data_IF_477622229257
#
_entry.id   IF_477622229257
#
_cell.length_a   1.000
_cell.length_b   1.000
_cell.length_c   1.000
_cell.angle_alpha   90.00
_cell.angle_beta   90.00
_cell.angle_gamma   90.00
#
_symmetry.space_group_name_H-M   'P 1'
#
loop_
_entity.id
_entity.type
_entity.pdbx_description
1 polymer ?
#
# COMPACT_ATOMS: atom_id res chain seq x y z
N UNK A 1 6.14 -14.77 -24.89
CA UNK A 1 6.50 -13.63 -24.08
C UNK A 1 6.85 -14.51 -23.18
N UNK A 2 7.94 -14.25 -22.37
CA UNK A 2 8.35 -15.04 -20.85
C UNK A 2 7.69 -14.66 -19.88
N UNK A 3 7.75 -15.41 -18.71
CA UNK A 3 7.55 -15.03 -17.10
C UNK A 3 8.65 -14.19 -16.79
N UNK A 4 8.31 -12.71 -16.49
CA UNK A 4 9.78 -11.92 -15.75
C UNK A 4 9.54 -12.34 -14.23
N UNK A 5 11.04 -12.22 -13.54
CA UNK A 5 11.30 -11.83 -12.20
C UNK A 5 11.20 -10.80 -11.82
N UNK A 6 9.88 -10.47 -10.32
CA UNK A 6 9.84 -9.15 -10.49
C UNK A 6 10.87 -8.64 -9.63
N UNK A 7 11.29 -7.06 -9.91
CA UNK A 7 12.03 -6.44 -9.18
C UNK A 7 11.07 -4.71 -8.94
N UNK A 8 10.95 -5.31 -7.39
CA UNK A 8 10.38 -4.00 -6.85
C UNK A 8 10.68 -2.49 -6.93
N UNK A 9 10.08 -1.99 -7.84
CA UNK A 9 10.94 -0.34 -8.07
C UNK A 9 10.15 0.12 -7.74
N UNK A 10 10.55 1.09 -7.15
CA UNK A 10 9.31 3.16 -7.73
C UNK A 10 8.99 3.49 -9.10
N UNK A 11 7.58 3.36 -9.36
CA UNK A 11 6.89 3.23 -10.46
C UNK A 11 7.47 5.10 -11.10
N UNK A 12 8.48 5.78 -11.88
CA UNK A 12 9.04 6.63 -11.87
C UNK A 12 8.36 7.59 -13.37
N UNK A 13 7.76 6.90 -13.63
CA UNK A 13 6.97 7.07 -15.39
C UNK A 13 5.66 7.25 -14.49
N UNK A 14 5.20 6.23 -14.00
CA UNK A 14 3.92 6.61 -13.13
C UNK A 14 3.40 8.03 -12.36
N UNK A 15 4.52 7.73 -11.51
CA UNK A 15 4.70 9.52 -10.25
C UNK A 15 5.35 10.49 -10.88
N UNK A 16 5.49 10.65 -12.27
CA UNK A 16 6.77 11.93 -13.14
C UNK A 16 5.62 13.07 -12.39
N UNK A 17 4.31 12.85 -12.29
CA UNK A 17 4.16 14.58 -11.90
C UNK A 17 4.18 14.74 -10.41
N UNK A 18 5.04 13.93 -9.42
CA UNK A 18 5.02 14.48 -8.55
C UNK A 18 6.33 15.15 -8.33
N UNK A 19 7.22 14.88 -9.43
CA UNK A 19 8.39 16.02 -9.81
C UNK A 19 7.96 17.59 -10.25
N UNK A 20 7.19 17.05 -10.86
CA UNK A 20 5.88 18.83 -10.89
C UNK A 20 5.38 19.30 -10.14
N UNK A 21 5.11 18.93 -9.02
CA UNK A 21 5.05 19.55 -7.95
C UNK A 21 6.10 20.13 -6.94
N UNK A 22 7.73 19.42 -7.17
CA UNK A 22 8.56 19.12 -6.05
C UNK A 22 9.14 20.94 -6.60
N UNK A 23 8.96 21.80 -7.97
CA UNK A 23 8.89 22.78 -7.57
C UNK A 23 7.74 24.06 -7.10
N UNK A 24 6.37 23.30 -7.21
CA UNK A 24 5.26 24.69 -6.51
C UNK A 24 5.84 24.29 -5.03
N UNK A 25 6.60 23.00 -4.75
CA UNK A 25 6.61 23.24 -2.96
C UNK A 25 8.23 24.11 -2.82
N UNK A 26 9.09 23.97 -3.42
CA UNK A 26 9.77 24.46 -3.27
C UNK A 26 9.48 25.93 -3.32
N UNK A 27 8.61 26.84 -4.00
CA UNK A 27 8.37 27.75 -3.86
C UNK A 27 7.56 28.44 -2.71
N UNK A 28 6.58 27.59 -2.35
CA UNK A 28 5.80 26.95 -0.82
C UNK A 28 6.25 27.65 0.05
N UNK A 29 7.34 26.43 -0.11
CA UNK A 29 8.57 26.35 1.59
C UNK A 29 9.22 27.90 1.40
N UNK A 30 9.63 28.72 0.29
CA UNK A 30 9.96 29.80 0.17
C UNK A 30 9.52 30.73 0.56
N UNK A 31 8.25 30.63 0.34
CA UNK A 31 7.17 31.74 0.78
C UNK A 31 6.42 31.32 2.22
N UNK A 32 6.70 30.43 3.08
CA UNK A 32 6.41 29.96 3.85
C UNK A 32 7.75 30.69 5.17
N UNK A 33 9.21 30.75 4.11
CA UNK A 33 10.13 31.15 5.48
C UNK A 33 9.72 32.96 5.06
N UNK A 34 9.36 33.26 3.88
CA UNK A 34 9.20 34.92 3.83
C UNK A 34 8.35 35.37 4.52
N UNK A 35 7.03 34.65 4.60
CA UNK A 35 5.88 34.68 5.44
C UNK A 35 6.40 34.86 6.69
N UNK A 36 6.59 33.74 7.13
CA UNK A 36 7.56 33.79 8.87
C UNK A 36 8.12 35.33 9.46
N UNK A 37 8.99 35.59 8.25
CA UNK A 37 10.23 37.03 8.20
C UNK A 37 8.83 38.08 7.98
N UNK A 38 8.26 37.88 7.24
CA UNK A 38 7.07 39.36 7.26
C UNK A 38 6.46 39.07 8.60
N UNK A 39 5.59 38.24 9.06
CA UNK A 39 4.80 38.19 10.42
C UNK A 39 6.01 38.73 11.49
N UNK A 40 6.73 38.41 11.35
CA UNK A 40 8.00 38.66 12.65
C UNK A 40 7.75 40.57 12.70
N UNK A 41 8.04 40.55 10.97
CA UNK A 41 8.31 42.46 10.51
C UNK A 41 6.57 43.00 11.02
N UNK A 42 5.70 42.48 11.07
CA UNK A 42 4.39 42.89 10.97
C UNK A 42 3.92 42.94 12.26
N UNK A 43 4.80 42.82 13.36
CA UNK A 43 4.27 43.08 15.21
C UNK A 43 3.93 44.08 15.35
N UNK A 44 2.51 44.43 15.35
CA UNK A 44 1.97 45.84 15.56
C UNK A 44 1.20 46.30 14.37
N UNK A 45 0.54 45.93 13.43
CA UNK A 45 0.44 46.66 11.78
C UNK A 45 -0.40 45.85 11.08
N UNK A 46 -1.23 44.95 11.15
CA UNK A 46 -2.40 44.52 10.60
C UNK A 46 -2.61 44.42 9.63
N UNK A 47 -2.93 43.32 8.49
CA UNK A 47 -3.49 42.95 7.79
C UNK A 47 -3.43 41.97 6.76
N UNK A 48 -3.84 40.57 6.40
CA UNK A 48 -3.80 39.24 6.01
C UNK A 48 -3.86 39.43 4.36
N UNK A 49 -2.82 40.10 3.91
CA UNK A 49 -3.56 40.25 1.99
C UNK A 49 -2.98 38.58 1.06
N UNK A 50 -3.36 37.76 1.31
CA UNK A 50 -3.32 36.19 0.25
C UNK A 50 -2.05 36.59 -0.69
N UNK A 51 -0.98 35.64 -0.21
CA UNK A 51 0.09 35.54 -0.83
C UNK A 51 0.33 35.51 -2.30
N UNK A 52 1.00 35.72 -3.37
CA UNK A 52 0.82 35.55 -4.56
C UNK A 52 1.09 34.12 -5.08
N UNK A 53 1.53 33.45 -3.97
CA UNK A 53 1.65 31.54 -3.93
C UNK A 53 0.40 31.14 -4.21
N UNK A 54 -0.83 31.25 -3.73
CA UNK A 54 -2.23 31.33 -3.89
C UNK A 54 -2.60 30.55 -5.10
N UNK A 55 -2.48 31.46 -6.52
CA UNK A 55 -2.76 30.80 -7.48
C UNK A 55 -2.04 30.04 -8.00
N UNK A 56 -0.67 30.11 -8.07
CA UNK A 56 0.68 28.95 -8.72
C UNK A 56 0.20 27.74 -8.20
N UNK A 57 -0.40 27.87 -6.46
CA UNK A 57 -0.30 26.32 -6.10
C UNK A 57 -1.93 25.57 -6.31
N UNK A 58 -2.49 26.59 -6.33
CA UNK A 58 -3.59 26.24 -7.01
C UNK A 58 -4.30 25.19 -7.93
N UNK A 59 -3.10 26.25 -9.16
CA UNK A 59 -3.24 25.42 -10.40
C UNK A 59 -2.24 24.07 -10.48
N UNK A 60 -1.47 24.31 -9.41
CA UNK A 60 -0.42 22.96 -9.45
C UNK A 60 -1.32 21.45 -8.66
N UNK A 61 -2.27 22.36 -7.39
CA UNK A 61 -2.53 21.49 -7.04
C UNK A 61 -3.96 20.78 -7.69
N UNK A 62 -4.63 21.35 -8.77
CA UNK A 62 -6.16 20.95 -9.50
C UNK A 62 -4.93 20.62 -10.64
N UNK A 63 -4.04 20.31 -10.83
CA UNK A 63 -2.73 19.14 -12.27
C UNK A 63 -2.45 18.19 -11.23
N UNK A 64 -2.44 18.20 -10.22
CA UNK A 64 -1.67 16.94 -9.25
C UNK A 64 -3.04 16.07 -8.91
N UNK A 65 -3.96 16.87 -8.54
CA UNK A 65 -5.25 16.13 -8.55
C UNK A 65 -6.02 15.52 -9.37
N UNK A 66 -5.86 16.43 -10.46
CA UNK A 66 -6.48 15.34 -11.83
C UNK A 66 -5.19 14.67 -12.17
N UNK A 67 -4.00 14.63 -11.99
CA UNK A 67 -3.34 13.40 -12.60
C UNK A 67 -2.97 12.05 -11.88
N UNK A 68 -3.32 12.34 -9.96
CA UNK A 68 -3.85 11.78 -9.25
C UNK A 68 -4.94 10.81 -9.55
N UNK A 69 -5.81 11.89 -9.75
CA UNK A 69 -7.17 10.98 -10.13
C UNK A 69 -7.67 9.79 -11.92
N UNK A 70 -6.71 10.23 -12.85
CA UNK A 70 -6.14 9.87 -13.77
C UNK A 70 -5.57 8.69 -13.79
N UNK A 71 -4.46 8.46 -12.64
CA UNK A 71 -3.62 7.58 -13.00
C UNK A 71 -3.86 6.56 -11.26
N UNK A 72 -4.74 6.70 -10.40
CA UNK A 72 -5.02 6.11 -9.07
C UNK A 72 -6.83 6.03 -9.24
N UNK A 73 -7.24 6.63 -9.92
CA UNK A 73 -8.97 6.46 -10.20
C UNK A 73 -9.76 5.12 -11.26
N UNK A 74 -8.76 4.82 -11.56
CA UNK A 74 -9.10 3.96 -12.61
C UNK A 74 -8.99 2.51 -11.75
N UNK A 75 -9.90 2.25 -10.40
CA UNK A 75 -9.03 0.54 -9.70
C UNK A 75 -9.33 0.15 -10.69
N UNK A 76 -8.33 -1.09 -10.44
CA UNK A 76 -7.84 -2.37 -11.79
C UNK A 76 -9.04 -3.16 -11.23
N UNK A 77 -9.67 -4.68 -11.49
CA UNK A 77 -10.56 -5.66 -11.37
C UNK A 77 -9.18 -6.21 -10.49
N UNK A 78 -9.30 -6.34 -8.94
CA UNK A 78 -8.54 -8.06 -8.62
C UNK A 78 -8.78 -9.05 -8.44
N UNK A 79 -7.92 -9.99 -8.85
CA UNK A 79 -8.41 -11.13 -8.40
C UNK A 79 -7.25 -12.36 -7.53
N UNK A 80 -7.49 -12.49 -6.20
CA UNK A 80 -6.31 -13.20 -5.61
C UNK A 80 -6.76 -14.57 -4.97
N UNK A 81 -5.94 -15.30 -5.43
CA UNK A 81 -5.83 -17.02 -5.54
C UNK A 81 -4.92 -17.36 -4.93
N UNK A 82 -5.26 -18.09 -3.57
CA UNK A 82 -4.36 -18.62 -2.31
C UNK A 82 -4.60 -20.07 -2.26
N UNK A 83 -3.75 -20.89 -1.75
CA UNK A 83 -4.06 -22.94 -1.69
C UNK A 83 -4.96 -22.39 -0.87
N UNK A 84 -4.89 -21.37 0.34
CA UNK A 84 -5.54 -21.82 1.29
C UNK A 84 -7.16 -21.32 1.33
N UNK A 85 -7.47 -21.06 0.35
CA UNK A 85 -9.28 -20.79 -0.06
C UNK A 85 -9.69 -21.85 -0.22
N UNK A 86 -11.23 -22.03 0.30
CA UNK A 86 -11.76 -23.31 -0.23
C UNK A 86 -12.09 -23.26 -2.03
N UNK A 87 -11.95 -24.59 -2.57
CA UNK A 87 -11.89 -25.26 -3.97
C UNK A 87 -10.72 -24.88 -4.50
N UNK A 88 -9.48 -23.78 -3.95
CA UNK A 88 -8.71 -23.46 -5.22
C UNK A 88 -7.53 -24.64 -4.93
N UNK A 89 -6.77 -24.72 -3.55
CA UNK A 89 -5.79 -25.35 -3.11
C UNK A 89 -6.02 -27.12 -2.78
N UNK A 90 -5.47 -27.67 -3.60
CA UNK A 90 -5.26 -28.89 -2.84
C UNK A 90 -4.65 -30.19 -1.58
N UNK A 91 -5.38 -30.81 -1.26
CA UNK A 91 -4.77 -31.42 0.19
C UNK A 91 -6.06 -31.65 1.14
N UNK A 92 -5.80 -32.05 2.04
CA UNK A 92 -6.57 -32.39 3.42
C UNK A 92 -5.96 -32.08 4.50
N UNK A 93 -7.43 -31.03 5.33
CA UNK A 93 -7.02 -30.85 6.31
C UNK A 93 -6.77 -29.18 6.47
N UNK A 94 -5.25 -28.86 7.04
CA UNK A 94 -4.24 -27.79 7.32
C UNK A 94 -3.12 -27.70 6.55
N UNK A 95 -3.07 -28.95 5.55
CA UNK A 95 -2.01 -28.53 4.56
C UNK A 95 -2.32 -28.60 3.35
N UNK A 96 -2.51 -27.64 2.39
CA UNK A 96 -2.89 -27.71 0.95
C UNK A 96 -2.03 -26.85 0.34
N UNK A 97 -1.84 -27.13 -1.19
CA UNK A 97 -1.14 -26.79 -2.03
C UNK A 97 -1.44 -26.59 -2.86
N UNK A 98 -0.99 -25.62 -3.92
CA UNK A 98 -1.49 -25.25 -5.37
C UNK A 98 -0.13 -25.18 -6.36
N UNK A 99 -0.32 -25.96 -7.02
CA UNK A 99 1.32 -25.84 -7.79
C UNK A 99 0.83 -24.96 -8.83
N UNK A 100 1.57 -24.04 -9.66
CA UNK A 100 1.64 -22.86 -10.30
C UNK A 100 1.08 -23.20 -11.66
N UNK A 101 0.78 -24.53 -12.42
CA UNK A 101 0.22 -25.07 -13.34
C UNK A 101 -0.90 -24.98 -13.02
N UNK A 102 -1.57 -25.28 -12.08
CA UNK A 102 -2.99 -25.63 -11.43
C UNK A 102 -3.59 -24.12 -10.81
N UNK A 103 -2.37 -23.53 -10.70
CA UNK A 103 -3.11 -21.74 -10.25
C UNK A 103 -3.24 -21.01 -11.22
N UNK A 104 -2.15 -21.04 -12.22
CA UNK A 104 -2.69 -20.31 -13.57
C UNK A 104 -3.83 -20.97 -14.32
N UNK A 105 -4.27 -22.28 -14.30
CA UNK A 105 -5.66 -23.43 -14.55
C UNK A 105 -6.59 -22.50 -14.03
N UNK A 106 -6.82 -22.35 -12.84
CA UNK A 106 -8.04 -21.51 -11.72
C UNK A 106 -7.74 -20.20 -12.03
N UNK A 107 -6.85 -19.25 -12.50
CA UNK A 107 -6.81 -17.55 -12.90
C UNK A 107 -7.85 -18.33 -13.78
N UNK A 108 -6.63 -18.55 -15.52
CA UNK A 108 -7.85 -18.67 -16.84
C UNK A 108 -9.49 -19.51 -16.41
N UNK A 109 -9.66 -19.99 -16.01
CA UNK A 109 -10.91 -20.56 -15.07
C UNK A 109 -11.79 -19.29 -14.74
N UNK A 110 -11.05 -18.43 -13.61
CA UNK A 110 -11.72 -17.17 -12.94
C UNK A 110 -11.98 -15.99 -14.20
N UNK A 111 -11.15 -16.15 -15.22
CA UNK A 111 -11.78 -14.76 -16.05
C UNK A 111 -13.00 -15.16 -17.18
N UNK A 112 -12.89 -16.79 -17.28
CA UNK A 112 -14.26 -17.06 -18.04
C UNK A 112 -15.23 -17.20 -17.25
N UNK A 113 -15.76 -17.01 -15.51
CA UNK A 113 -16.56 -17.10 -14.81
C UNK A 113 -17.62 -16.21 -15.80
N UNK A 114 -18.43 -16.75 -16.17
CA UNK A 114 -19.97 -15.64 -16.24
C UNK A 114 -20.68 -15.64 -15.40
N UNK A 115 -20.64 -16.29 -14.01
CA UNK A 115 -21.72 -16.10 -12.56
C UNK A 115 -21.26 -14.88 -11.95
N UNK A 116 -20.03 -14.34 -12.59
CA UNK A 116 -19.68 -13.46 -11.50
C UNK A 116 -19.62 -12.21 -12.17
N UNK A 117 -20.20 -11.46 -11.38
CA UNK A 117 -20.95 -9.75 -12.03
C UNK A 117 -19.86 -8.84 -11.95
N UNK A 118 -19.09 -9.23 -11.34
CA UNK A 118 -17.63 -8.09 -11.05
C UNK A 118 -16.61 -8.66 -11.74
N UNK A 119 -16.66 -9.75 -13.23
CA UNK A 119 -16.38 -10.02 -14.24
C UNK A 119 -15.52 -8.72 -15.48
N UNK A 120 -14.42 -8.59 -15.40
CA UNK A 120 -14.12 -7.23 -16.57
C UNK A 120 -14.13 -7.97 -17.85
N UNK A 121 -14.88 -6.77 -18.22
CA UNK A 121 -15.77 -6.72 -19.55
C UNK A 121 -15.37 -5.61 -20.81
N UNK A 122 -14.77 -6.39 -21.89
CA UNK A 122 -14.07 -5.34 -22.87
C UNK A 122 -12.41 -5.73 -23.03
N UNK A 123 -11.97 -5.01 -24.38
CA UNK A 123 -10.63 -4.55 -24.58
C UNK A 123 -9.78 -4.30 -23.27
N UNK A 124 -9.22 -5.50 -22.30
CA UNK A 124 -8.38 -4.70 -21.11
C UNK A 124 -7.05 -5.90 -20.91
N UNK A 125 -6.26 -4.91 -20.29
CA UNK A 125 -4.91 -5.26 -19.56
C UNK A 125 -4.72 -6.58 -18.88
N UNK A 126 -3.93 -7.68 -18.67
CA UNK A 126 -4.15 -8.09 -17.18
C UNK A 126 -2.71 -7.96 -16.52
N UNK A 127 -2.47 -7.82 -15.52
CA UNK A 127 -1.05 -7.90 -14.67
C UNK A 127 -1.00 -9.34 -13.80
N UNK A 128 -0.49 -10.62 -14.60
CA UNK A 128 -0.51 -11.86 -13.37
C UNK A 128 0.60 -11.42 -12.73
N UNK A 129 0.52 -11.36 -11.46
CA UNK A 129 1.80 -11.80 -10.62
C UNK A 129 1.50 -13.53 -10.01
N UNK A 130 2.74 -13.94 -9.64
CA UNK A 130 2.64 -15.20 -9.39
C UNK A 130 3.36 -15.36 -8.05
N UNK A 131 3.26 -15.42 -6.79
CA UNK A 131 4.06 -16.18 -6.04
C UNK A 131 4.44 -17.76 -5.78
N UNK A 132 6.09 -17.80 -6.09
CA UNK A 132 6.44 -19.67 -6.34
C UNK A 132 7.56 -19.78 -4.56
N UNK A 133 6.87 -21.18 -4.51
CA UNK A 133 7.70 -21.44 -3.37
C UNK A 133 7.72 -22.75 -2.95
N UNK A 134 8.59 -23.80 -2.33
CA UNK A 134 8.58 -24.62 -1.88
C UNK A 134 8.50 -24.71 -0.52
N UNK A 135 8.92 -24.01 0.56
CA UNK A 135 8.40 -23.88 1.59
C UNK A 135 7.45 -23.04 2.47
N UNK A 136 6.50 -23.24 3.18
CA UNK A 136 6.08 -21.97 4.12
C UNK A 136 7.02 -20.66 4.59
N UNK A 137 8.04 -20.92 5.12
CA UNK A 137 8.52 -19.78 5.08
C UNK A 137 9.42 -19.26 4.02
N UNK A 138 9.88 -19.46 3.20
CA UNK A 138 9.79 -18.62 1.95
C UNK A 138 8.50 -17.85 1.46
N UNK A 139 7.50 -18.98 1.26
CA UNK A 139 5.87 -18.43 1.02
C UNK A 139 5.70 -17.07 1.50
N UNK A 140 6.07 -16.60 3.11
CA UNK A 140 5.35 -16.09 3.91
C UNK A 140 6.63 -14.86 4.14
N UNK A 141 7.57 -15.18 3.27
CA UNK A 141 8.37 -14.34 3.54
C UNK A 141 8.27 -12.91 1.95
N UNK A 142 8.46 -14.06 1.28
CA UNK A 142 7.64 -13.25 -0.35
C UNK A 142 6.26 -12.65 0.04
N UNK A 143 5.34 -13.06 0.43
CA UNK A 143 3.67 -12.46 0.54
C UNK A 143 4.34 -10.89 1.21
N UNK A 144 5.03 -11.51 2.48
CA UNK A 144 5.14 -10.09 3.41
C UNK A 144 5.90 -9.22 2.67
N UNK A 145 6.93 -9.30 2.02
CA UNK A 145 7.61 -8.28 1.11
C UNK A 145 6.36 -7.34 0.13
N UNK A 146 5.43 -8.23 -0.28
CA UNK A 146 4.73 -7.46 -1.38
C UNK A 146 3.63 -7.07 -0.73
N UNK A 147 3.02 -7.85 0.98
CA UNK A 147 1.96 -6.95 1.09
C UNK A 147 2.86 -5.57 2.11
N UNK A 148 3.64 -5.62 2.50
CA UNK A 148 4.86 -3.74 2.59
C UNK A 148 3.91 -3.20 1.94
N UNK A 149 3.95 -3.41 0.69
CA UNK A 149 3.87 -2.02 -0.24
C UNK A 149 2.56 -2.28 -1.08
N UNK A 150 1.49 -3.27 -1.31
CA UNK A 150 0.58 -3.21 -1.71
C UNK A 150 -0.30 -4.50 -0.67
N UNK A 151 -0.98 -3.79 0.59
CA UNK A 151 -1.39 -4.10 1.31
C UNK A 151 -2.81 -4.96 1.05
N UNK A 152 -2.98 -6.81 0.50
CA UNK A 152 -3.81 -7.26 0.13
C UNK A 152 -4.56 -8.32 1.08
N UNK A 153 -6.22 -8.04 1.49
CA UNK A 153 -6.59 -8.80 2.31
C UNK A 153 -6.28 -10.44 2.46
N UNK A 154 -6.06 -10.72 1.08
CA UNK A 154 -6.55 -12.07 1.06
C UNK A 154 -4.90 -12.80 0.93
N UNK A 155 -3.97 -12.17 0.52
CA UNK A 155 -2.47 -11.99 0.74
C UNK A 155 -2.18 -12.07 1.93
N UNK A 156 -2.34 -10.97 2.77
CA UNK A 156 -2.20 -11.11 4.27
C UNK A 156 -2.95 -12.17 4.92
N UNK A 157 -3.82 -12.76 4.78
CA UNK A 157 -4.58 -13.72 5.56
C UNK A 157 -3.74 -15.12 5.21
N UNK A 158 -2.84 -15.14 4.09
CA UNK A 158 -2.46 -16.23 3.72
C UNK A 158 -1.32 -16.20 3.88
N UNK A 159 -0.43 -15.04 4.24
CA UNK A 159 0.84 -14.80 4.94
C UNK A 159 0.82 -15.60 6.35
N UNK A 160 -0.41 -14.75 7.29
CA UNK A 160 -0.47 -14.92 8.31
C UNK A 160 -0.16 -16.61 8.37
N UNK A 161 -1.36 -17.16 7.66
CA UNK A 161 -1.58 -18.70 8.12
C UNK A 161 -0.38 -19.46 7.35
N UNK A 162 0.57 -18.86 6.94
CA UNK A 162 1.56 -19.60 6.09
C UNK A 162 2.99 -19.98 7.21
N UNK A 163 2.80 -17.96 8.06
CA UNK A 163 3.63 -18.16 9.51
C UNK A 163 3.60 -18.92 10.08
N UNK A 164 1.85 -19.00 10.76
CA UNK A 164 1.28 -20.14 11.56
C UNK A 164 1.56 -21.30 11.13
N UNK A 165 1.49 -21.86 10.27
CA UNK A 165 1.78 -23.13 9.78
C UNK A 165 3.13 -23.39 10.16
N UNK A 166 4.31 -22.92 9.40
CA UNK A 166 5.71 -23.07 9.69
C UNK A 166 5.81 -23.08 11.32
N UNK A 167 5.56 -21.69 11.97
CA UNK A 167 5.73 -22.05 13.54
C UNK A 167 5.25 -23.02 14.15
N UNK A 168 3.57 -23.78 13.64
CA UNK A 168 3.51 -24.57 14.49
C UNK A 168 4.47 -26.00 13.74
N UNK A 169 4.29 -25.97 12.82
CA UNK A 169 5.29 -27.47 11.75
C UNK A 169 7.18 -27.24 13.05
N UNK A 170 7.66 -25.84 13.46
CA UNK A 170 8.84 -25.75 14.30
C UNK A 170 8.38 -25.96 15.98
N UNK A 171 7.08 -25.63 16.40
CA UNK A 171 7.28 -25.63 17.73
C UNK A 171 6.68 -26.78 17.87
N UNK A 172 6.08 -28.08 17.12
CA UNK A 172 6.10 -29.33 17.52
C UNK A 172 6.74 -30.10 17.97
N UNK A 173 8.35 -29.79 18.12
CA UNK A 173 8.90 -30.72 19.01
C UNK A 173 9.44 -30.30 20.50
N UNK A 174 8.71 -28.91 20.38
CA UNK A 174 8.33 -28.12 21.92
C UNK A 174 7.42 -28.50 22.46
N UNK A 175 8.00 -28.83 24.32
CA UNK A 175 6.55 -29.22 24.77
C UNK A 175 6.66 -27.55 25.56
N UNK A 176 5.92 -26.80 25.60
CA UNK A 176 5.92 -25.82 25.68
C UNK A 176 5.07 -25.86 27.58
N UNK A 177 5.75 -25.44 28.18
CA UNK A 177 5.81 -25.20 30.02
C UNK A 177 4.35 -24.15 29.85
N UNK A 178 3.30 -24.73 30.01
CA UNK A 178 2.30 -23.81 30.76
C UNK A 178 2.14 -22.75 31.59
N UNK A 179 2.18 -21.42 31.48
CA UNK A 179 2.01 -20.36 32.38
C UNK A 179 0.49 -21.13 33.21
N UNK A 180 0.18 -20.49 34.52
CA UNK A 180 -1.01 -20.98 35.02
C UNK A 180 -1.92 -20.02 34.60
N UNK A 181 -2.73 -19.95 33.98
CA UNK A 181 -4.09 -19.54 32.99
C UNK A 181 -5.13 -19.15 34.55
N UNK A 182 -5.79 -18.14 34.88
CA UNK A 182 -5.87 -17.32 33.87
C UNK A 182 -4.38 -15.63 33.93
N UNK A 183 -4.16 -14.91 33.10
CA UNK A 183 -3.22 -14.44 33.23
C UNK A 183 -3.25 -12.88 33.91
N UNK A 184 -2.60 -12.63 34.54
CA UNK A 184 -2.35 -10.91 34.83
C UNK A 184 -2.04 -10.40 33.50
N UNK A 185 -3.33 -9.48 32.81
CA UNK A 185 -3.32 -8.01 31.95
C UNK A 185 -3.49 -6.85 32.27
N UNK A 186 -2.46 -6.04 32.09
CA UNK A 186 -2.92 -4.76 31.81
C UNK A 186 -4.99 -4.45 31.25
N UNK A 187 -5.12 -4.18 32.48
CA UNK A 187 -6.89 -3.05 32.16
C UNK A 187 -6.56 -1.93 31.09
N UNK A 188 -6.92 -1.98 30.26
CA UNK A 188 -7.17 -0.69 29.33
C UNK A 188 -7.74 0.04 29.71
N UNK A 189 -7.61 0.93 29.95
CA UNK A 189 -8.01 2.33 30.80
C UNK A 189 -8.99 3.50 29.74
N UNK A 190 -8.20 3.29 28.78
CA UNK A 190 -8.38 4.15 27.44
C UNK A 190 -9.67 3.48 26.52
N UNK A 191 -10.14 2.09 26.59
CA UNK A 191 -11.39 1.57 26.11
C UNK A 191 -12.12 1.91 27.05
N UNK A 192 -12.25 1.69 28.25
CA UNK A 192 -13.04 1.87 29.22
C UNK A 192 -14.23 3.61 28.98
N UNK A 193 -15.17 3.64 28.98
CA UNK A 193 -16.23 4.64 28.39
C UNK A 193 -15.92 5.68 29.09
N UNK A 194 -16.02 5.26 30.90
CA UNK A 194 -15.82 6.10 31.63
C UNK A 194 -14.66 7.20 31.52
N UNK A 195 -13.66 6.46 31.34
CA UNK A 195 -12.79 7.44 31.45
C UNK A 195 -12.13 7.98 30.17
N UNK A 196 -12.69 7.42 29.25
CA UNK A 196 -12.36 8.23 27.72
C UNK A 196 -13.89 9.22 27.74
N UNK A 197 -14.81 9.73 28.52
CA UNK A 197 -15.68 10.34 28.57
C UNK A 197 -15.13 11.61 29.39
N UNK A 198 -14.77 11.52 30.90
CA UNK A 198 -13.93 11.67 31.26
C UNK A 198 -13.08 12.69 30.83
N UNK A 199 -11.62 12.30 29.99
CA UNK A 199 -10.37 12.78 29.25
C UNK A 199 -11.18 13.64 28.33
N UNK A 200 -12.03 13.43 28.11
CA UNK A 200 -12.70 14.64 26.55
C UNK A 200 -13.07 15.46 27.17
N UNK A 201 -13.72 15.56 28.58
CA UNK A 201 -14.46 16.51 29.23
C UNK A 201 -13.18 17.38 30.14
N UNK A 202 -11.88 16.88 30.42
CA UNK A 202 -11.12 17.64 31.17
C UNK A 202 -10.11 17.74 30.06
N UNK A 203 -9.98 17.43 28.99
CA UNK A 203 -9.40 17.78 27.60
C UNK A 203 -9.74 19.02 27.15
N UNK A 204 -11.27 19.26 26.89
CA UNK A 204 -12.04 20.24 26.78
C UNK A 204 -12.03 21.48 27.75
N UNK A 205 -11.77 21.34 28.88
CA UNK A 205 -11.28 22.53 30.40
C UNK A 205 -9.81 22.88 29.99
N UNK A 206 -8.93 22.01 29.83
CA UNK A 206 -7.67 22.03 28.88
C UNK A 206 -7.30 23.45 28.30
N UNK A 207 -8.12 22.82 27.16
CA UNK A 207 -8.24 23.91 25.65
C UNK A 207 -8.79 24.48 26.21
N UNK A 208 -9.78 25.48 27.10
CA UNK A 208 -10.39 26.59 27.25
C UNK A 208 -9.25 27.03 28.11
N UNK A 209 -8.74 26.71 28.77
CA UNK A 209 -7.90 27.21 29.84
C UNK A 209 -6.82 27.85 29.30
N UNK A 210 -6.16 26.83 28.00
CA UNK A 210 -5.16 27.22 26.93
C UNK A 210 -5.32 28.47 26.43
N UNK A 211 -6.93 28.74 25.97
CA UNK A 211 -7.67 29.77 25.17
C UNK A 211 -7.62 30.96 25.99
N UNK A 212 -7.29 30.59 27.33
CA UNK A 212 -6.94 32.11 28.41
C UNK A 212 -5.94 32.30 29.17
N UNK A 213 -4.81 31.62 28.34
CA UNK A 213 -3.49 32.01 28.45
C UNK A 213 -3.08 32.94 27.30
N UNK A 214 -2.57 34.35 27.76
CA UNK A 214 -1.86 35.13 27.05
C UNK A 214 -0.81 34.80 26.07
N UNK A 215 -1.40 34.42 24.66
CA UNK A 215 -0.58 33.76 23.41
C UNK A 215 -1.25 35.30 22.82
N UNK A 216 -0.22 35.48 21.98
CA UNK A 216 -0.52 37.00 21.16
C UNK A 216 -1.35 35.60 19.75
N UNK A 217 -1.33 36.55 18.80
CA UNK A 217 -2.36 35.62 17.90
C UNK A 217 -1.43 35.37 16.43
N UNK A 218 -0.15 36.32 16.73
CA UNK A 218 1.25 36.03 15.65
C UNK A 218 2.12 34.74 16.58
N UNK A 219 1.96 34.70 17.69
CA UNK A 219 2.81 33.54 18.18
C UNK A 219 2.26 32.18 17.79
N UNK A 220 0.83 32.00 17.79
CA UNK A 220 0.28 30.93 17.77
C UNK A 220 0.10 30.62 15.95
N UNK A 221 0.15 31.79 15.07
CA UNK A 221 0.36 31.64 13.48
C UNK A 221 1.74 31.36 13.45
N UNK A 222 2.61 31.82 13.67
CA UNK A 222 3.96 31.08 14.01
C UNK A 222 4.03 29.79 14.41
N UNK A 223 3.84 29.31 15.41
CA UNK A 223 3.84 27.71 15.75
C UNK A 223 2.95 27.24 14.99
N UNK A 224 1.81 27.33 14.05
CA UNK A 224 1.54 26.87 13.41
C UNK A 224 1.85 26.41 12.39
N UNK A 225 2.81 27.88 11.29
CA UNK A 225 3.95 27.67 10.08
C UNK A 225 4.73 26.56 10.72
N UNK A 226 5.29 26.93 11.94
CA UNK A 226 6.25 25.66 12.10
C UNK A 226 6.04 24.11 11.99
N UNK A 227 4.41 24.24 12.63
CA UNK A 227 4.07 22.94 12.72
C UNK A 227 3.83 22.38 11.29
N UNK A 228 3.35 23.07 10.56
CA UNK A 228 2.98 23.01 8.80
C UNK A 228 4.22 22.76 8.61
N UNK A 229 5.44 22.93 8.65
CA UNK A 229 6.68 22.87 8.19
C UNK A 229 7.24 21.53 8.73
N UNK A 230 7.25 21.04 10.42
CA UNK A 230 7.81 19.68 10.69
C UNK A 230 6.61 18.66 9.73
N UNK A 231 5.31 19.14 9.87
CA UNK A 231 4.07 18.46 8.85
C UNK A 231 5.12 18.11 7.36
N UNK A 232 5.05 18.99 6.93
CA UNK A 232 5.76 18.46 5.39
C UNK A 232 6.93 18.24 5.37
N UNK A 233 7.78 18.12 6.18
CA UNK A 233 9.36 17.67 6.26
C UNK A 233 9.18 16.21 6.79
N UNK A 234 8.41 15.97 7.96
CA UNK A 234 7.55 14.32 7.79
C UNK A 234 6.80 13.78 6.16
N UNK A 235 6.32 14.10 5.96
CA UNK A 235 5.97 13.70 4.78
C UNK A 235 6.95 13.72 3.72
N UNK A 236 7.51 14.08 3.20
CA UNK A 236 8.88 14.27 2.41
C UNK A 236 9.76 12.92 3.02
N UNK A 237 9.98 13.13 4.28
CA UNK A 237 10.78 12.02 4.68
C UNK A 237 10.29 10.71 4.68
N UNK A 238 8.85 10.24 4.62
CA UNK A 238 8.00 9.29 4.47
C UNK A 238 8.14 8.84 2.83
N UNK A 239 7.89 9.96 2.21
CA UNK A 239 8.20 9.56 0.53
C UNK A 239 9.70 9.26 0.25
N UNK A 240 10.38 9.57 1.09
CA UNK A 240 12.14 9.25 0.54
C UNK A 240 12.37 7.89 1.38
N UNK A 241 11.92 7.72 2.07
CA UNK A 241 11.97 6.31 2.96
C UNK A 241 11.14 5.01 2.19
N UNK A 242 10.38 5.08 1.73
CA UNK A 242 9.35 4.18 0.49
C UNK A 242 10.23 3.87 -0.62
N UNK A 243 10.81 5.14 -1.04
CA UNK A 243 11.69 4.94 -2.30
C UNK A 243 12.92 4.25 -2.20
N UNK A 244 13.40 4.37 -0.77
CA UNK A 244 14.73 4.00 -0.09
C UNK A 244 14.46 2.62 0.20
N UNK A 245 13.67 2.29 0.26
CA UNK A 245 13.04 0.84 0.60
C UNK A 245 12.81 0.01 -0.78
N UNK A 246 12.44 0.73 -2.16
CA UNK A 246 12.32 -0.10 -3.38
C UNK A 246 13.51 0.25 -3.91
N UNK A 247 15.07 1.10 -3.63
CA UNK A 247 15.54 1.23 -4.50
C UNK A 247 16.66 -0.07 -4.17
N UNK A 248 16.71 -1.09 -3.32
CA UNK A 248 17.11 -2.27 -3.57
C UNK A 248 16.91 -3.13 -4.27
N UNK A 249 17.63 -2.88 -5.50
CA UNK A 249 16.87 -3.82 -6.80
C UNK A 249 17.13 -5.34 -6.91
N UNK A 250 17.01 -6.27 -6.08
CA UNK A 250 17.63 -7.38 -5.83
C UNK A 250 16.31 -8.23 -6.41
N UNK A 251 16.10 -9.02 -7.95
CA UNK A 251 15.14 -9.37 -8.53
C UNK A 251 15.05 -11.04 -7.49
N UNK A 252 13.59 -10.87 -7.51
CA UNK A 252 12.96 -11.93 -6.71
C UNK A 252 12.63 -13.50 -7.54
N UNK A 253 13.19 -14.06 -7.48
CA UNK A 253 12.97 -15.21 -7.93
C UNK A 253 11.70 -16.29 -7.85
N UNK A 254 11.62 -15.76 -6.28
CA UNK A 254 10.05 -16.63 -6.46
C UNK A 254 8.81 -15.53 -6.19
N UNK A 255 9.48 -14.24 -7.21
CA UNK A 255 7.97 -13.85 -7.64
C UNK A 255 8.22 -13.24 -9.58
N UNK A 256 7.09 -13.68 -10.12
CA UNK A 256 7.16 -13.95 -11.37
C UNK A 256 5.47 -12.96 -11.78
N UNK A 257 5.89 -11.86 -12.79
CA UNK A 257 5.09 -11.22 -13.34
C UNK A 257 5.13 -11.22 -14.98
N UNK A 258 3.90 -11.26 -15.65
CA UNK A 258 3.50 -10.86 -16.94
C UNK A 258 2.21 -10.19 -17.20
N UNK A 259 2.77 -9.28 -17.70
CA UNK A 259 1.60 -8.56 -18.62
C UNK A 259 1.09 -9.13 -19.99
N UNK A 260 0.01 -9.45 -19.93
CA UNK A 260 -0.95 -9.82 -21.00
C UNK A 260 -1.90 -8.88 -21.49
N UNK A 261 -2.13 -9.16 -23.01
CA UNK A 261 -3.29 -7.66 -23.36
C UNK A 261 -2.53 -7.01 -24.66
N UNK A 262 -3.23 -5.72 -25.49
CA UNK A 262 -4.72 -5.98 -25.09
C UNK A 262 -5.45 -6.77 -26.25
N UNK A 263 -6.51 -7.96 -25.19
CA UNK A 263 -7.23 -8.52 -26.01
C UNK A 263 -8.71 -9.05 -25.78
N UNK A 264 -9.58 -9.50 -26.15
CA UNK A 264 -10.86 -10.32 -25.53
C UNK A 264 -10.31 -11.68 -24.78
N UNK A 265 -9.00 -12.38 -25.57
CA UNK A 265 -8.68 -14.42 -25.26
C UNK A 265 -7.86 -14.26 -23.74
N UNK A 266 -7.93 -13.18 -23.12
CA UNK A 266 -7.04 -13.12 -21.94
C UNK A 266 -6.57 -14.46 -21.22
N UNK A 267 -7.56 -15.41 -21.47
CA UNK A 267 -7.26 -16.58 -20.70
C UNK A 267 -6.26 -17.70 -21.70
N UNK A 268 -6.57 -17.55 -22.98
CA UNK A 268 -5.62 -18.31 -23.87
C UNK A 268 -3.63 -17.48 -23.61
N UNK A 269 -3.88 -16.16 -23.99
CA UNK A 269 -2.60 -15.78 -23.66
C UNK A 269 -1.97 -15.65 -22.20
N UNK A 270 -2.47 -15.82 -20.68
CA UNK A 270 -2.03 -16.63 -19.77
C UNK A 270 -1.70 -17.49 -20.19
N UNK A 271 -2.73 -18.77 -20.52
CA UNK A 271 -2.08 -20.10 -20.76
C UNK A 271 -0.97 -20.11 -21.78
N UNK A 272 -0.46 -19.76 -22.52
CA UNK A 272 0.66 -19.18 -23.84
C UNK A 272 1.76 -19.65 -22.94
N UNK A 273 3.00 -19.90 -23.51
CA UNK A 273 4.28 -20.02 -23.58
C UNK A 273 4.47 -20.73 -22.58
N UNK A 274 6.15 -20.53 -21.75
CA UNK A 274 6.95 -21.55 -20.85
C UNK A 274 6.12 -21.38 -19.42
N UNK A 275 5.53 -22.49 -18.97
CA UNK A 275 4.64 -21.54 -17.55
C UNK A 275 5.90 -22.46 -16.24
N UNK A 276 5.39 -22.13 -15.17
CA UNK A 276 6.34 -22.53 -13.86
C UNK A 276 6.00 -23.74 -13.54
N UNK A 277 6.72 -24.87 -13.87
CA UNK A 277 6.01 -26.28 -13.38
C UNK A 277 5.64 -26.41 -11.90
N UNK A 278 5.57 -27.88 -12.28
CA UNK A 278 5.06 -28.38 -10.70
C UNK A 278 5.79 -28.79 -9.35
N UNK A 279 7.58 -28.22 -9.86
CA UNK A 279 8.20 -28.75 -8.98
C UNK A 279 7.48 -26.99 -7.58
N UNK A 280 7.12 -26.24 -7.70
CA UNK A 280 6.49 -25.39 -7.20
C UNK A 280 5.34 -25.62 -5.82
N UNK A 281 5.07 -25.96 -5.12
CA UNK A 281 3.76 -27.10 -4.41
C UNK A 281 3.32 -25.80 -3.77
N UNK A 282 4.14 -24.59 -3.32
CA UNK A 282 2.95 -23.86 -2.61
C UNK A 282 3.47 -21.94 -3.20
N UNK A 283 2.08 -22.12 -4.17
CA UNK A 283 1.87 -20.81 -4.53
C UNK A 283 0.66 -20.09 -4.60
N UNK A 284 0.65 -19.19 -4.83
CA UNK A 284 -0.36 -17.89 -5.18
C UNK A 284 -0.20 -16.86 -6.10
N UNK A 285 -1.60 -16.47 -6.37
CA UNK A 285 -1.73 -15.67 -7.86
C UNK A 285 -2.43 -14.66 -7.26
N UNK A 286 -1.80 -13.16 -8.07
CA UNK A 286 -2.76 -12.00 -8.01
C UNK A 286 -2.87 -12.03 -9.57
N UNK A 287 -4.26 -11.52 -10.23
CA UNK A 287 -4.30 -10.49 -11.56
C UNK A 287 -5.32 -9.71 -11.25
N UNK A 288 -4.63 -9.07 -11.91
CA UNK A 288 -5.03 -7.15 -11.83
C UNK A 288 -5.51 -7.17 -13.48
N UNK A 289 -6.97 -6.83 -13.68
CA UNK A 289 -7.31 -6.11 -15.41
C UNK A 289 -8.16 -5.10 -15.05
N UNK A 290 -7.76 -4.64 -16.33
CA UNK A 290 -7.74 -3.28 -16.10
C UNK A 290 -7.54 -2.27 -17.47
N UNK A 291 -7.58 -1.37 -17.45
CA UNK A 291 -6.97 -0.48 -18.24
C UNK A 291 -5.54 -0.37 -18.59
N UNK A 292 -4.73 -0.18 -19.65
CA UNK A 292 -3.25 0.02 -19.41
C UNK A 292 -2.51 1.14 -18.28
N UNK A 293 -3.67 2.48 -18.48
CA UNK A 293 -2.65 3.50 -18.04
C UNK A 293 -3.41 3.03 -16.24
N UNK A 294 -4.74 2.49 -15.73
CA UNK A 294 -4.52 1.98 -14.35
C UNK A 294 -3.46 0.97 -13.94
N UNK A 295 -3.38 0.15 -15.16
CA UNK A 295 -2.39 -0.60 -14.38
C UNK A 295 -0.63 -0.34 -14.35
N UNK A 296 -0.30 0.85 -15.13
CA UNK A 296 0.87 1.02 -15.53
C UNK A 296 1.89 1.00 -14.03
N UNK A 297 0.70 2.04 -13.05
CA UNK A 297 1.59 1.87 -11.65
C UNK A 297 2.22 0.55 -11.23
N UNK A 298 1.15 -0.38 -11.41
CA UNK A 298 1.93 -1.90 -10.62
C UNK A 298 2.73 -2.53 -11.95
N UNK A 299 2.26 -2.13 -12.91
CA UNK A 299 3.18 -3.04 -14.28
C UNK A 299 4.60 -2.51 -13.58
N UNK A 300 4.98 -0.87 -13.89
CA UNK A 300 6.61 -0.21 -12.93
C UNK A 300 6.62 -0.58 -11.78
N UNK A 301 5.92 -0.79 -10.68
CA UNK A 301 6.14 -1.33 -9.82
C UNK A 301 7.09 -2.56 -9.86
N UNK A 302 6.83 -3.26 -10.36
CA UNK A 302 7.02 -4.73 -10.16
C UNK A 302 8.16 -4.96 -11.34
N UNK A 303 8.35 -4.12 -12.09
CA UNK A 303 9.87 -4.09 -13.25
C UNK A 303 9.36 -4.47 -14.42
N UNK A 304 8.19 -4.60 -14.72
CA UNK A 304 7.36 -4.26 -16.29
C UNK A 304 7.26 -3.02 -17.11
#
# INVERSE_FOLDING_TARGET
MTWAPVTMRWPEQATAWIADLDDAKLLANGEMASSAERLKSLDGLVKTNPGPVGEAAKAAVTAGREAMTRQLGEAPSCVVLTPFQSGVGQGTGYQRFLSAPNLLEKMALKLDDLTDSGRPAGEQYALSILFLSTRLDQFASALARFNALLPMQELERAERRARYLYKLETEKTEMPIGNATPRWQPLPLESCTLLKAAKQSMSGQLAMLESYADSSPLDELAKLSEQKAAQQLERDQELANLKAMLATNTPDLNMRARLIGPGNDLRRELLAGEQPGHEWVLCAGLLLVGTKEGLSFVQELVGL
#
